data_IF_933687536958
#
_entry.id   IF_933687536958
#
_cell.length_a   1.000
_cell.length_b   1.000
_cell.length_c   1.000
_cell.angle_alpha   90.00
_cell.angle_beta   90.00
_cell.angle_gamma   90.00
#
_symmetry.space_group_name_H-M   'P 1'
#
loop_
_entity.id
_entity.type
_entity.pdbx_description
1 polymer ?
#
# COMPACT_ATOMS: atom_id res chain seq x y z
N UNK A 1 -3.59 -15.32 3.97
CA UNK A 1 -4.30 -14.35 4.57
C UNK A 1 -5.07 -15.04 6.25
N UNK A 2 -5.07 -14.39 7.52
CA UNK A 2 -5.31 -15.02 8.27
C UNK A 2 -6.77 -14.65 9.01
N UNK A 3 -7.46 -13.46 8.55
CA UNK A 3 -8.74 -13.47 8.84
C UNK A 3 -10.02 -13.50 7.68
N UNK A 4 -11.60 -13.96 8.06
CA UNK A 4 -12.65 -14.03 7.82
C UNK A 4 -12.75 -12.27 6.68
N UNK A 5 -12.59 -11.79 7.69
CA UNK A 5 -12.43 -10.08 6.73
C UNK A 5 -11.98 -9.83 5.11
N UNK A 6 -11.07 -10.56 5.81
CA UNK A 6 -9.87 -10.08 4.43
C UNK A 6 -9.99 -10.92 3.28
N UNK A 7 -10.27 -12.29 3.35
CA UNK A 7 -11.01 -13.10 2.82
C UNK A 7 -12.16 -12.52 1.76
N UNK A 8 -13.19 -12.15 2.51
CA UNK A 8 -14.47 -11.56 2.18
C UNK A 8 -14.14 -10.69 1.31
N UNK A 9 -13.44 -9.59 1.67
CA UNK A 9 -12.97 -8.76 1.06
C UNK A 9 -12.25 -8.82 -0.41
N UNK A 10 -11.40 -9.91 -0.29
CA UNK A 10 -10.53 -10.02 -1.40
C UNK A 10 -11.23 -10.77 -2.37
N UNK A 11 -12.30 -11.59 -2.02
CA UNK A 11 -13.30 -12.39 -2.96
C UNK A 11 -14.13 -11.52 -3.69
N UNK A 12 -14.67 -10.64 -2.50
CA UNK A 12 -15.83 -8.99 -3.35
C UNK A 12 -14.97 -8.23 -4.68
N UNK A 13 -13.81 -7.98 -4.48
CA UNK A 13 -12.86 -7.36 -5.28
C UNK A 13 -12.49 -8.28 -6.20
N UNK A 14 -12.13 -9.45 -6.36
CA UNK A 14 -11.79 -10.51 -7.36
C UNK A 14 -13.05 -10.87 -8.26
N UNK A 15 -14.51 -11.12 -7.83
CA UNK A 15 -15.80 -11.28 -8.43
C UNK A 15 -16.44 -10.51 -9.01
N UNK A 16 -15.76 -8.90 -9.09
CA UNK A 16 -16.08 -7.97 -10.20
C UNK A 16 -14.67 -7.41 -11.11
N UNK A 17 -13.63 -7.74 -10.94
CA UNK A 17 -13.04 -7.80 -11.93
C UNK A 17 -13.59 -8.41 -13.50
N UNK A 18 -12.94 -7.55 -14.61
CA UNK A 18 -13.21 -8.06 -15.34
C UNK A 18 -12.95 -9.76 -16.40
N UNK A 19 -13.56 -9.94 -17.03
CA UNK A 19 -13.53 -11.42 -17.55
C UNK A 19 -13.38 -12.56 -16.56
N UNK A 20 -14.04 -12.34 -15.54
CA UNK A 20 -13.90 -13.13 -14.09
C UNK A 20 -15.41 -13.90 -14.06
N UNK A 21 -15.87 -15.64 -13.94
CA UNK A 21 -17.15 -15.63 -13.87
C UNK A 21 -16.88 -16.48 -12.44
N UNK A 22 -15.58 -16.90 -11.60
CA UNK A 22 -16.03 -17.62 -10.69
C UNK A 22 -15.03 -17.38 -9.24
N UNK A 23 -15.27 -16.78 -8.60
CA UNK A 23 -14.15 -17.15 -7.00
C UNK A 23 -14.01 -17.68 -6.09
N UNK A 24 -13.35 -18.41 -6.25
CA UNK A 24 -13.47 -19.37 -5.02
C UNK A 24 -11.97 -19.88 -3.94
N UNK A 25 -11.60 -19.81 -2.59
CA UNK A 25 -10.42 -20.32 -1.88
C UNK A 25 -10.45 -21.87 -2.13
N UNK A 26 -9.49 -22.39 -2.35
CA UNK A 26 -9.11 -23.44 -2.13
C UNK A 26 -9.46 -24.23 -0.75
N UNK A 27 -10.07 -25.24 -0.76
CA UNK A 27 -10.21 -26.18 0.64
C UNK A 27 -9.34 -26.63 1.28
N UNK A 28 -8.29 -26.98 0.47
CA UNK A 28 -6.88 -27.34 0.72
C UNK A 28 -5.84 -26.45 1.16
N UNK A 29 -5.49 -25.54 0.52
CA UNK A 29 -5.34 -24.26 1.17
C UNK A 29 -5.92 -23.13 0.61
N UNK A 30 -6.15 -22.84 1.97
CA UNK A 30 -7.45 -21.63 2.29
C UNK A 30 -6.47 -19.97 2.09
N UNK A 31 -4.99 -20.20 1.25
CA UNK A 31 -5.06 -19.12 1.21
C UNK A 31 -4.47 -18.69 -0.38
N UNK A 32 -4.52 -19.93 -0.97
CA UNK A 32 -4.69 -19.99 -2.63
C UNK A 32 -6.19 -19.59 -3.25
N UNK A 33 -6.46 -18.31 -3.71
CA UNK A 33 -7.45 -18.33 -4.83
C UNK A 33 -7.32 -18.92 -5.84
N UNK A 34 -8.76 -19.18 -6.51
CA UNK A 34 -8.95 -20.00 -7.49
C UNK A 34 -10.06 -18.80 -8.64
N UNK A 35 -9.45 -18.43 -9.82
CA UNK A 35 -10.61 -17.67 -9.94
C UNK A 35 -10.70 -18.14 -11.85
N UNK A 36 -12.04 -17.92 -12.01
CA UNK A 36 -11.93 -18.37 -13.32
C UNK A 36 -12.85 -17.85 -14.48
N UNK A 37 -12.30 -17.70 -15.27
CA UNK A 37 -12.98 -16.23 -16.37
C UNK A 37 -11.97 -16.63 -17.53
N UNK A 38 -13.00 -15.87 -18.41
CA UNK A 38 -12.47 -15.73 -19.85
C UNK A 38 -11.26 -14.33 -19.96
N UNK A 39 -10.43 -14.03 -20.76
CA UNK A 39 -10.04 -12.70 -20.90
C UNK A 39 -9.39 -12.15 -19.72
N UNK A 40 -9.23 -12.95 -18.70
CA UNK A 40 -9.19 -12.38 -17.52
C UNK A 40 -7.22 -11.85 -17.23
N UNK A 41 -7.54 -10.35 -16.96
CA UNK A 41 -5.77 -9.95 -16.94
C UNK A 41 -5.27 -10.07 -15.47
N UNK A 42 -5.04 -11.33 -15.60
CA UNK A 42 -4.13 -11.52 -13.96
C UNK A 42 -3.07 -10.31 -13.09
N UNK A 43 -2.68 -9.31 -14.15
CA UNK A 43 -1.71 -8.40 -13.11
C UNK A 43 -2.95 -7.27 -13.00
N UNK A 44 -3.62 -6.97 -13.62
CA UNK A 44 -4.85 -6.11 -13.19
C UNK A 44 -5.05 -6.88 -12.05
N UNK A 45 -5.95 -8.11 -12.42
CA UNK A 45 -6.55 -8.87 -10.93
C UNK A 45 -5.25 -8.32 -9.51
N UNK A 46 -4.66 -8.67 -9.64
CA UNK A 46 -3.11 -8.77 -8.57
C UNK A 46 -3.59 -7.77 -8.37
N UNK A 47 -3.37 -6.22 -9.23
CA UNK A 47 -3.00 -5.16 -8.15
C UNK A 47 -4.55 -4.77 -7.42
N UNK A 48 -5.63 -5.22 -8.13
CA UNK A 48 -6.87 -4.73 -7.32
C UNK A 48 -6.64 -5.50 -5.85
N UNK A 49 -6.10 -6.26 -5.54
CA UNK A 49 -6.16 -7.38 -4.09
C UNK A 49 -4.67 -6.94 -3.36
N UNK A 50 -4.01 -5.96 -3.82
CA UNK A 50 -3.57 -5.19 -2.52
C UNK A 50 -4.19 -4.15 -2.10
N UNK A 51 -3.44 -3.76 -0.93
CA UNK A 51 -3.74 -2.89 -0.07
C UNK A 51 -3.13 -1.49 -0.15
N UNK A 52 -4.85 -0.73 -0.75
CA UNK A 52 -4.43 0.87 -0.33
C UNK A 52 -4.18 1.21 1.30
N UNK A 53 -3.05 1.80 1.28
CA UNK A 53 -2.53 2.61 2.14
C UNK A 53 -1.89 4.17 2.60
N UNK A 54 -2.33 4.24 3.61
CA UNK A 54 -2.08 5.79 4.35
C UNK A 54 -0.86 5.67 5.53
N UNK A 55 1.16 5.75 4.76
CA UNK A 55 1.81 5.93 5.66
C UNK A 55 2.15 7.00 6.33
N UNK A 56 2.48 7.05 7.62
CA UNK A 56 2.69 8.62 8.08
C UNK A 56 4.38 8.04 8.44
N UNK A 57 5.26 9.19 7.83
CA UNK A 57 6.50 8.83 8.88
C UNK A 57 7.13 9.95 9.55
N UNK A 58 7.31 10.13 10.38
CA UNK A 58 7.80 11.74 10.78
C UNK A 58 9.85 11.30 11.01
N UNK A 59 9.61 12.26 10.47
CA UNK A 59 12.00 12.10 10.22
C UNK A 59 12.31 13.83 10.63
N UNK A 60 13.76 13.24 10.81
CA UNK A 60 14.03 14.93 11.04
C UNK A 60 14.74 15.89 9.34
N UNK A 61 13.69 16.41 9.30
CA UNK A 61 13.85 17.35 8.13
C UNK A 61 14.20 18.71 8.14
N UNK A 62 15.15 19.22 8.63
CA UNK A 62 15.47 20.31 8.95
C UNK A 62 15.75 21.26 7.78
N UNK A 63 15.79 21.07 6.58
CA UNK A 63 16.10 22.38 5.51
C UNK A 63 15.84 21.58 4.02
N UNK A 64 15.87 21.88 3.27
CA UNK A 64 15.49 21.59 1.63
C UNK A 64 15.93 20.40 0.63
N UNK A 65 17.23 20.51 1.63
CA UNK A 65 18.01 19.23 1.09
C UNK A 65 17.72 18.04 1.03
N UNK A 66 17.30 18.02 2.74
CA UNK A 66 16.99 16.87 3.14
C UNK A 66 15.46 16.68 2.88
N UNK A 67 14.58 17.38 2.89
CA UNK A 67 13.03 16.94 2.22
C UNK A 67 13.55 16.85 0.61
N UNK A 68 14.09 17.28 -0.44
CA UNK A 68 14.31 16.59 -1.82
C UNK A 68 14.80 15.27 -1.46
N UNK A 69 15.83 14.99 -0.57
CA UNK A 69 16.06 13.66 -0.81
C UNK A 69 14.81 12.69 0.22
N UNK A 70 14.43 13.01 1.08
CA UNK A 70 13.11 12.16 1.32
C UNK A 70 11.98 12.08 0.33
N UNK A 71 11.75 12.94 -0.30
CA UNK A 71 10.68 12.82 -1.59
C UNK A 71 11.54 11.92 -2.64
N UNK A 72 12.94 12.25 -3.09
CA UNK A 72 13.02 11.15 -3.93
C UNK A 72 13.38 10.22 -3.39
N UNK A 73 13.67 9.67 -2.16
CA UNK A 73 13.51 8.16 -1.44
C UNK A 73 11.98 7.62 -1.73
N UNK A 74 11.28 8.29 -1.46
CA UNK A 74 9.74 7.65 -1.42
C UNK A 74 8.92 7.53 -2.59
N UNK A 75 9.25 8.88 -3.99
CA UNK A 75 8.66 8.53 -5.03
C UNK A 75 9.27 7.39 -5.94
N UNK A 76 10.76 6.58 -5.28
CA UNK A 76 11.25 5.63 -5.72
C UNK A 76 10.65 4.14 -5.69
N UNK A 77 10.28 4.51 -4.00
CA UNK A 77 9.48 3.06 -3.91
C UNK A 77 8.19 2.63 -4.33
N UNK A 78 8.05 1.56 -5.30
CA UNK A 78 6.93 0.92 -6.08
C UNK A 78 5.99 0.93 -5.01
N UNK A 79 4.53 1.38 -6.14
CA UNK A 79 2.97 0.87 -5.41
C UNK A 79 2.71 3.07 -5.06
N UNK A 80 3.88 3.98 -4.76
CA UNK A 80 3.68 5.33 -4.02
C UNK A 80 2.52 5.85 -5.06
N UNK A 81 1.77 6.61 -4.76
CA UNK A 81 0.88 7.40 -5.50
C UNK A 81 0.51 8.67 -5.11
N UNK A 82 1.10 9.01 -3.87
CA UNK A 82 1.09 10.28 -3.36
C UNK A 82 2.00 10.37 -2.26
N UNK A 83 2.80 11.69 -1.85
CA UNK A 83 3.66 11.74 -1.22
C UNK A 83 3.43 13.58 -0.72
N UNK A 84 2.98 14.00 0.69
CA UNK A 84 2.82 14.85 1.20
C UNK A 84 3.81 15.56 2.71
N UNK A 85 4.19 16.76 2.64
CA UNK A 85 4.60 17.22 4.09
C UNK A 85 3.56 17.75 4.77
N UNK A 86 3.51 17.23 5.82
CA UNK A 86 2.45 17.73 7.34
C UNK A 86 3.24 18.91 8.15
N UNK A 87 2.34 19.03 8.62
CA UNK A 87 2.73 20.01 10.45
C UNK A 87 3.38 21.04 9.96
N UNK A 88 3.46 21.63 11.48
CA UNK A 88 4.08 23.08 10.92
C UNK A 88 5.58 22.84 10.67
N UNK A 89 6.98 22.23 10.99
CA UNK A 89 7.73 22.17 10.79
C UNK A 89 7.95 21.42 9.41
N UNK A 90 7.16 20.69 9.11
CA UNK A 90 6.64 19.80 7.46
C UNK A 90 8.02 18.83 7.89
N UNK A 91 7.92 18.23 8.79
CA UNK A 91 8.77 17.08 9.17
C UNK A 91 8.10 15.43 9.24
N UNK A 92 6.58 15.63 9.52
CA UNK A 92 5.59 14.69 8.55
C UNK A 92 5.50 14.09 7.57
N UNK A 93 5.64 13.00 7.12
CA UNK A 93 5.89 12.62 5.61
C UNK A 93 3.95 12.13 5.69
N UNK A 94 3.58 11.80 5.09
CA UNK A 94 2.37 11.75 4.50
C UNK A 94 2.00 10.78 2.96
N UNK A 95 2.34 9.50 3.21
CA UNK A 95 2.33 8.70 2.03
C UNK A 95 1.50 8.19 1.62
N UNK A 96 1.11 8.11 0.33
CA UNK A 96 -0.21 7.15 0.11
C UNK A 96 0.07 6.18 -1.15
N UNK A 97 -0.11 5.09 -1.29
CA UNK A 97 0.54 3.82 -2.11
C UNK A 97 -0.24 2.54 -2.06
N UNK A 98 -0.02 1.45 -2.63
CA UNK A 98 -0.75 0.51 -2.67
C UNK A 98 0.52 -0.46 -3.06
N UNK A 99 0.41 -1.80 -1.82
CA UNK A 99 1.48 -2.48 -1.63
C UNK A 99 2.90 -1.89 -1.24
N UNK A 100 2.92 -0.72 -0.59
CA UNK A 100 4.28 0.13 -0.28
C UNK A 100 4.61 -0.65 0.87
N UNK A 101 6.01 -1.10 1.27
CA UNK A 101 6.43 -1.55 2.44
C UNK A 101 7.07 -0.19 3.52
N UNK A 102 5.76 -0.17 4.21
CA UNK A 102 6.31 1.21 5.21
C UNK A 102 7.29 0.85 6.09
N UNK A 103 7.68 -0.40 6.57
CA UNK A 103 8.98 -0.68 7.17
C UNK A 103 10.17 -0.69 6.64
N UNK A 104 10.36 -0.61 5.08
CA UNK A 104 11.22 -0.57 4.69
C UNK A 104 11.69 0.84 3.71
N UNK A 105 10.33 1.39 3.72
CA UNK A 105 10.30 2.92 3.61
C UNK A 105 10.81 3.92 4.56
N UNK A 106 10.63 3.49 6.17
CA UNK A 106 10.99 4.19 7.05
C UNK A 106 12.61 3.86 7.53
N UNK A 107 12.93 2.40 7.06
CA UNK A 107 14.25 2.18 7.25
C UNK A 107 15.48 2.79 6.17
N UNK A 108 14.82 3.36 4.28
CA UNK A 108 15.77 4.07 3.74
C UNK A 108 15.26 5.41 4.10
N UNK A 109 14.86 5.68 4.92
CA UNK A 109 14.65 7.08 4.91
C UNK A 109 15.88 7.39 6.51
N UNK A 110 15.35 6.52 7.59
CA UNK A 110 16.22 6.67 8.32
C UNK A 110 17.91 6.57 8.08
N UNK A 111 18.59 5.08 7.22
CA UNK A 111 19.68 5.11 6.46
C UNK A 111 20.25 6.67 5.86
N UNK A 112 19.53 7.76 4.95
CA UNK A 112 19.77 8.18 4.74
C UNK A 112 19.38 10.04 5.16
N UNK A 113 18.72 10.05 6.24
CA UNK A 113 18.24 11.18 6.36
C UNK A 113 18.83 11.07 8.62
N UNK A 114 19.43 9.89 8.95
CA UNK A 114 19.47 9.66 10.11
C UNK A 114 18.27 9.37 11.14
N UNK A 115 17.45 9.86 10.97
CA UNK A 115 16.15 9.60 11.64
C UNK A 115 14.75 9.52 11.00
N UNK A 116 14.34 8.68 10.99
CA UNK A 116 12.44 8.90 10.97
C UNK A 116 11.99 7.24 10.99
N UNK A 117 10.51 7.83 12.29
CA UNK A 117 9.77 6.50 12.79
C UNK A 117 8.64 6.72 12.04
N UNK A 118 8.06 5.34 12.02
CA UNK A 118 6.91 5.10 11.56
C UNK A 118 5.89 5.16 12.56
N UNK A 119 4.87 6.27 12.21
CA UNK A 119 3.93 6.55 13.25
C UNK A 119 3.22 5.87 13.17
N UNK A 120 2.49 5.63 11.57
CA UNK A 120 1.07 4.77 11.46
C UNK A 120 1.30 4.12 9.81
N UNK A 121 0.11 3.18 10.09
CA UNK A 121 0.11 2.63 8.72
C UNK A 121 -1.34 2.04 8.92
N UNK A 122 -2.22 3.10 8.35
CA UNK A 122 -3.89 3.06 8.05
C UNK A 122 -4.22 2.43 6.56
N UNK A 123 -4.82 1.33 6.49
CA UNK A 123 -5.73 0.87 5.17
C UNK A 123 -6.53 1.46 4.95
N UNK A 124 -6.38 2.38 3.66
CA UNK A 124 -7.12 3.24 2.90
C UNK A 124 -8.95 2.69 2.46
N UNK A 125 -9.51 2.28 3.28
CA UNK A 125 -10.88 1.73 2.61
C UNK A 125 -12.03 2.96 2.14
N UNK A 126 -11.92 3.05 1.01
CA UNK A 126 -12.88 3.85 -0.03
C UNK A 126 -14.59 3.24 0.74
N UNK A 127 -15.15 4.42 1.74
CA UNK A 127 -16.44 4.02 2.26
C UNK A 127 -17.09 4.50 0.74
N UNK A 128 -17.81 3.12 0.28
CA UNK A 128 -18.97 3.54 -0.36
C UNK A 128 -20.29 4.25 0.19
N UNK A 129 -20.31 5.14 -0.28
CA UNK A 129 -21.39 5.89 0.01
C UNK A 129 -22.77 5.74 -0.45
#
# INVERSE_FOLDING_TARGET
>A
MRSRKHRAKAMKIAAVADGVNSVAFNEENKDQMVIIGDGVDAASLALCLRKKQKITIEAQIQCDKCRSQAMKIAVADDGVISVAFQGPNRNKMVITGDGVDAADMAKSLRKKLGYADLVSVEEITEKKA
#
